data_IF_840676040808
#
_entry.id   IF_840676040808
#
_cell.length_a   1.000
_cell.length_b   1.000
_cell.length_c   1.000
_cell.angle_alpha   90.00
_cell.angle_beta   90.00
_cell.angle_gamma   90.00
#
_symmetry.space_group_name_H-M   'P 1'
#
loop_
_entity.id
_entity.type
_entity.pdbx_description
1 polymer ?
#
# COMPACT_ATOMS: atom_id res chain seq x y z
N UNK A 1 -34.12 2.91 42.86
CA UNK A 1 -33.22 4.00 42.54
C UNK A 1 -31.89 4.12 42.01
N UNK A 2 -30.80 3.06 43.02
CA UNK A 2 -29.50 2.36 42.39
C UNK A 2 -30.05 1.40 41.64
N UNK A 3 -30.64 0.61 41.85
CA UNK A 3 -30.97 -0.59 41.12
C UNK A 3 -31.45 -0.35 39.61
N UNK A 4 -32.04 0.50 39.59
CA UNK A 4 -32.96 1.10 38.52
C UNK A 4 -31.78 1.48 37.30
N UNK A 5 -31.04 2.38 38.15
CA UNK A 5 -29.37 2.83 36.73
C UNK A 5 -28.55 1.87 36.48
N UNK A 6 -28.36 0.70 37.12
CA UNK A 6 -27.38 -0.57 36.99
C UNK A 6 -28.42 -1.64 35.75
N UNK A 7 -29.72 -1.76 35.51
CA UNK A 7 -30.71 -1.86 34.75
C UNK A 7 -30.47 -1.33 33.65
N UNK A 8 -30.65 0.01 33.77
CA UNK A 8 -30.62 0.88 32.79
C UNK A 8 -29.54 0.91 32.05
N UNK A 9 -28.17 0.60 32.20
CA UNK A 9 -26.98 0.54 32.24
C UNK A 9 -26.79 -0.84 31.24
N UNK A 10 -27.15 -1.44 32.05
CA UNK A 10 -27.23 -3.02 31.20
C UNK A 10 -28.27 -3.33 29.98
N UNK A 11 -29.22 -2.40 29.84
CA UNK A 11 -30.33 -2.34 28.69
C UNK A 11 -30.03 -1.45 27.60
N UNK A 12 -29.05 -0.32 27.98
CA UNK A 12 -27.97 0.22 27.68
C UNK A 12 -27.11 -0.68 26.15
N UNK A 13 -26.34 -1.31 27.15
CA UNK A 13 -25.30 -2.38 26.52
C UNK A 13 -25.60 -3.45 25.67
N UNK A 14 -27.32 -3.77 26.35
CA UNK A 14 -27.52 -5.23 24.69
C UNK A 14 -28.45 -4.14 23.88
N UNK A 15 -28.33 -2.70 23.89
CA UNK A 15 -28.43 -2.74 22.03
C UNK A 15 -26.98 -2.13 21.25
N UNK A 16 -25.58 -2.20 21.97
CA UNK A 16 -24.80 -1.74 21.31
C UNK A 16 -23.53 -3.20 21.01
N UNK A 17 -23.81 -3.67 22.18
CA UNK A 17 -22.68 -5.17 22.17
C UNK A 17 -24.15 -6.21 22.36
N UNK A 18 -23.59 -7.48 22.15
CA UNK A 18 -23.56 -8.71 22.23
C UNK A 18 -23.93 -9.86 23.74
N UNK A 19 -25.11 -8.77 24.59
CA UNK A 19 -25.30 -9.87 26.02
C UNK A 19 -25.82 -11.38 26.27
N UNK A 20 -25.15 -11.81 26.91
CA UNK A 20 -25.58 -13.01 27.38
C UNK A 20 -27.04 -13.43 27.68
N UNK A 21 -27.32 -14.84 27.34
CA UNK A 21 -28.46 -15.05 27.44
C UNK A 21 -28.97 -14.74 29.15
N UNK A 22 -28.44 -14.94 29.77
CA UNK A 22 -29.01 -14.77 31.13
C UNK A 22 -28.90 -13.53 31.71
N UNK A 23 -28.47 -12.17 31.00
CA UNK A 23 -28.48 -11.18 31.37
C UNK A 23 -30.11 -10.61 30.89
N UNK A 24 -30.09 -11.11 29.60
CA UNK A 24 -31.22 -11.24 28.65
C UNK A 24 -31.93 -11.78 29.45
N UNK A 25 -32.81 -12.67 30.38
CA UNK A 25 -32.86 -12.64 31.21
C UNK A 25 -33.64 -12.06 32.46
N UNK A 26 -32.73 -11.57 33.57
CA UNK A 26 -32.63 -10.67 34.29
C UNK A 26 -33.34 -9.18 33.93
N UNK A 27 -32.69 -8.60 32.40
CA UNK A 27 -33.26 -7.59 32.02
C UNK A 27 -34.65 -7.84 32.18
N UNK A 28 -35.65 -9.17 31.29
CA UNK A 28 -36.83 -8.88 30.91
C UNK A 28 -37.44 -9.71 32.39
N UNK A 29 -37.02 -10.19 33.28
CA UNK A 29 -37.39 -10.38 34.53
C UNK A 29 -37.49 -8.58 35.52
N UNK A 30 -36.76 -7.74 35.11
CA UNK A 30 -36.65 -6.83 35.48
C UNK A 30 -37.97 -5.89 35.10
N UNK A 31 -37.77 -5.36 33.88
CA UNK A 31 -39.09 -4.90 33.24
C UNK A 31 -40.82 -4.93 33.54
N UNK A 32 -40.52 -6.45 33.74
CA UNK A 32 -42.03 -7.07 34.23
C UNK A 32 -42.44 -6.06 35.29
N UNK A 33 -41.55 -6.09 36.06
CA UNK A 33 -42.12 -5.52 37.44
C UNK A 33 -41.78 -3.82 37.99
N UNK A 34 -40.77 -3.36 36.83
CA UNK A 34 -40.50 -2.08 36.50
C UNK A 34 -41.35 -1.35 35.87
N UNK A 35 -42.22 -0.28 35.59
CA UNK A 35 -42.92 0.33 34.72
C UNK A 35 -41.66 1.55 34.24
N UNK A 36 -40.79 1.81 35.25
CA UNK A 36 -39.43 2.91 34.59
C UNK A 36 -38.32 2.64 33.97
N UNK A 37 -38.31 1.32 33.94
CA UNK A 37 -37.38 0.39 32.87
C UNK A 37 -37.73 0.18 32.12
N UNK A 38 -39.20 -0.31 31.75
CA UNK A 38 -39.99 -0.75 30.30
C UNK A 38 -40.61 0.80 29.79
N UNK A 39 -40.77 1.96 30.07
CA UNK A 39 -40.50 3.07 29.62
C UNK A 39 -39.42 3.52 28.88
N UNK A 40 -38.56 3.03 29.78
CA UNK A 40 -36.77 3.32 29.33
C UNK A 40 -36.56 2.68 27.97
N UNK A 41 -37.21 1.38 27.97
CA UNK A 41 -36.86 0.87 26.86
C UNK A 41 -37.67 1.11 25.33
N UNK A 42 -38.80 1.32 25.59
CA UNK A 42 -39.62 1.61 24.91
C UNK A 42 -39.23 3.25 23.86
N UNK A 43 -38.85 4.10 24.93
CA UNK A 43 -38.14 5.20 24.46
C UNK A 43 -37.16 5.23 23.47
N UNK A 44 -35.58 4.57 24.34
CA UNK A 44 -34.43 3.89 23.52
C UNK A 44 -34.84 3.19 22.28
N UNK A 45 -35.89 2.24 22.08
CA UNK A 45 -36.11 1.50 20.92
C UNK A 45 -36.24 3.16 19.98
N UNK A 46 -37.61 3.28 20.26
CA UNK A 46 -38.40 4.44 18.96
C UNK A 46 -37.01 5.37 18.74
N UNK A 47 -35.96 5.64 19.76
CA UNK A 47 -35.37 6.89 19.55
C UNK A 47 -34.01 6.11 18.26
N UNK A 48 -33.71 5.09 18.59
CA UNK A 48 -32.81 4.15 17.63
C UNK A 48 -33.59 4.09 16.07
N UNK A 49 -34.79 3.87 16.25
CA UNK A 49 -35.39 3.27 14.95
C UNK A 49 -35.56 4.68 14.30
N UNK A 50 -35.74 6.00 14.95
CA UNK A 50 -35.57 7.18 14.37
C UNK A 50 -34.21 7.41 13.40
N UNK A 51 -33.33 7.34 14.48
CA UNK A 51 -32.06 7.29 14.10
C UNK A 51 -31.90 6.69 12.96
N UNK A 52 -32.23 5.22 12.82
CA UNK A 52 -32.18 4.51 11.62
C UNK A 52 -32.88 5.34 10.22
N UNK A 53 -33.92 5.43 10.26
CA UNK A 53 -34.74 6.45 9.29
C UNK A 53 -33.92 7.76 8.84
N UNK A 54 -33.03 8.15 10.20
CA UNK A 54 -32.19 9.33 9.43
C UNK A 54 -30.80 8.57 8.53
N UNK A 55 -30.20 7.82 9.05
CA UNK A 55 -29.35 7.40 8.40
C UNK A 55 -29.10 6.98 7.30
N UNK A 56 -28.37 7.86 6.48
CA UNK A 56 -28.52 7.81 5.01
C UNK A 56 -27.02 6.35 5.03
N UNK A 57 -28.34 5.69 3.89
CA UNK A 57 -27.95 4.38 3.48
C UNK A 57 -27.05 5.80 2.62
N UNK A 58 -25.52 5.03 3.11
CA UNK A 58 -24.82 5.18 1.23
C UNK A 58 -25.33 4.51 0.55
N UNK A 59 -25.59 5.18 -0.85
CA UNK A 59 -26.18 4.74 -2.14
C UNK A 59 -25.35 3.99 -2.48
N UNK A 60 -25.71 2.41 -3.49
CA UNK A 60 -25.08 1.77 -3.85
C UNK A 60 -23.62 2.43 -5.16
N UNK A 61 -24.08 3.86 -5.36
CA UNK A 61 -23.00 4.56 -6.14
C UNK A 61 -21.45 5.02 -5.10
N UNK A 62 -21.71 4.51 -3.77
CA UNK A 62 -20.70 5.22 -2.80
C UNK A 62 -19.42 4.27 -2.86
N UNK A 63 -19.70 2.99 -3.20
CA UNK A 63 -18.51 2.07 -3.88
C UNK A 63 -17.74 2.35 -5.17
N UNK A 64 -18.83 2.80 -6.13
CA UNK A 64 -18.53 2.99 -7.30
C UNK A 64 -17.25 4.55 -7.29
N UNK A 65 -18.13 5.34 -6.56
CA UNK A 65 -17.02 6.67 -6.45
C UNK A 65 -15.43 6.49 -5.95
N UNK A 66 -15.51 5.72 -4.92
CA UNK A 66 -14.18 4.70 -3.63
C UNK A 66 -13.36 4.69 -4.58
N UNK A 67 -14.07 3.59 -5.85
CA UNK A 67 -12.84 2.79 -6.72
C UNK A 67 -12.55 3.65 -7.83
N UNK A 68 -13.51 4.59 -8.05
CA UNK A 68 -12.90 5.85 -9.42
C UNK A 68 -11.88 6.57 -8.65
N UNK A 69 -11.74 6.67 -7.29
CA UNK A 69 -10.87 7.66 -6.55
C UNK A 69 -9.66 6.83 -6.55
N UNK A 70 -9.47 5.49 -6.52
CA UNK A 70 -8.88 4.62 -5.83
C UNK A 70 -8.00 4.14 -7.59
N UNK A 71 -8.91 4.41 -8.21
CA UNK A 71 -8.20 3.66 -9.56
C UNK A 71 -7.70 5.42 -10.09
N UNK A 72 -7.67 6.30 -10.14
CA UNK A 72 -7.10 7.61 -10.67
C UNK A 72 -6.26 7.64 -9.65
N UNK A 73 -6.07 7.50 -8.37
CA UNK A 73 -5.03 7.57 -7.40
C UNK A 73 -3.65 6.03 -7.96
N UNK A 74 -4.10 5.55 -8.38
CA UNK A 74 -3.32 4.08 -8.81
C UNK A 74 -2.73 4.28 -9.85
N UNK A 75 -3.45 5.05 -11.19
CA UNK A 75 -2.87 6.04 -12.14
C UNK A 75 -2.16 6.26 -12.49
N UNK A 76 -2.03 7.52 -11.01
CA UNK A 76 -0.53 8.41 -11.09
C UNK A 76 0.45 7.89 -10.34
N UNK A 77 0.22 7.12 -9.91
CA UNK A 77 1.61 6.46 -9.17
C UNK A 77 2.14 5.16 -9.65
N UNK A 78 0.92 4.88 -10.64
CA UNK A 78 2.15 4.01 -11.71
C UNK A 78 3.13 4.83 -13.01
N UNK A 79 2.21 6.02 -13.05
CA UNK A 79 2.93 7.15 -14.03
C UNK A 79 4.66 7.32 -13.30
N UNK A 80 4.45 8.12 -12.06
CA UNK A 80 5.90 8.16 -11.13
C UNK A 80 7.18 7.13 -11.28
N UNK A 81 6.28 5.98 -11.18
CA UNK A 81 7.23 4.84 -11.26
C UNK A 81 8.31 4.30 -12.28
N UNK A 82 7.27 4.57 -13.56
CA UNK A 82 8.29 4.26 -15.42
C UNK A 82 8.89 5.54 -14.96
N UNK A 83 8.95 6.74 -15.24
CA UNK A 83 9.92 7.64 -15.00
C UNK A 83 10.99 7.93 -14.14
N UNK A 84 11.17 6.89 -13.12
CA UNK A 84 11.78 6.50 -12.31
C UNK A 84 12.83 6.09 -12.42
N UNK A 85 12.09 4.81 -12.80
CA UNK A 85 12.94 3.80 -13.46
C UNK A 85 13.74 3.90 -15.06
N UNK A 86 13.36 4.66 -16.05
CA UNK A 86 13.70 5.44 -17.09
C UNK A 86 15.07 6.36 -16.68
N UNK A 87 15.48 6.89 -15.77
CA UNK A 87 15.93 8.14 -15.09
C UNK A 87 16.89 7.22 -14.08
N UNK A 88 16.79 6.27 -13.81
CA UNK A 88 17.75 5.67 -12.78
C UNK A 88 18.79 4.80 -13.93
N UNK A 89 17.93 4.05 -14.83
CA UNK A 89 18.57 3.67 -16.03
C UNK A 89 19.70 4.24 -16.57
N UNK A 90 19.62 5.98 -16.98
CA UNK A 90 20.05 6.67 -17.61
C UNK A 90 20.96 7.28 -17.04
N UNK A 91 21.29 7.61 -15.11
CA UNK A 91 22.20 7.92 -14.23
C UNK A 91 23.16 6.65 -14.54
N UNK A 92 22.90 5.26 -14.26
CA UNK A 92 23.84 4.10 -14.10
C UNK A 92 24.39 4.24 -15.47
N UNK A 93 23.71 4.48 -16.89
CA UNK A 93 24.21 4.50 -17.37
C UNK A 93 26.13 5.43 -18.41
N UNK A 94 25.47 7.13 -17.31
CA UNK A 94 26.12 7.72 -17.33
C UNK A 94 27.70 7.73 -16.54
N UNK A 95 27.29 7.05 -15.02
CA UNK A 95 28.37 7.01 -14.14
C UNK A 95 28.97 5.69 -14.87
N UNK A 96 28.42 4.80 -15.36
CA UNK A 96 29.34 3.22 -16.02
C UNK A 96 30.20 4.46 -17.20
N UNK A 97 29.85 4.83 -18.13
CA UNK A 97 30.87 5.96 -19.12
C UNK A 97 31.64 6.71 -18.32
N UNK A 98 31.95 7.64 -17.02
CA UNK A 98 32.35 8.25 -16.97
C UNK A 98 33.29 7.11 -16.15
N UNK A 99 33.03 6.35 -15.15
CA UNK A 99 33.98 5.48 -14.72
C UNK A 99 34.65 4.66 -15.29
N UNK A 100 34.05 4.08 -16.41
CA UNK A 100 34.70 3.68 -17.83
C UNK A 100 35.74 4.87 -18.33
N UNK A 101 35.80 5.53 -18.88
CA UNK A 101 36.32 6.89 -19.41
C UNK A 101 37.45 7.24 -18.14
N UNK A 102 37.24 7.05 -17.05
CA UNK A 102 38.90 7.26 -16.17
C UNK A 102 39.18 6.10 -16.01
N UNK A 103 38.78 5.01 -16.06
CA UNK A 103 39.81 3.79 -15.64
C UNK A 103 40.63 4.00 -17.08
N UNK A 104 40.36 3.89 -18.12
CA UNK A 104 40.49 3.96 -19.11
C UNK A 104 41.66 4.76 -19.45
N UNK A 105 41.60 5.67 -18.68
CA UNK A 105 42.90 7.55 -18.46
C UNK A 105 43.90 6.97 -17.71
N UNK A 106 43.07 6.32 -16.32
CA UNK A 106 44.19 5.88 -15.42
C UNK A 106 45.06 4.61 -15.76
N UNK A 107 44.43 3.87 -16.43
CA UNK A 107 45.10 2.53 -16.94
C UNK A 107 46.11 2.90 -18.31
N UNK A 108 45.72 3.77 -18.71
CA UNK A 108 46.64 4.41 -20.15
C UNK A 108 47.76 5.21 -19.48
N UNK A 109 47.26 5.94 -18.75
CA UNK A 109 48.98 7.23 -17.82
C UNK A 109 49.66 5.56 -17.10
N UNK A 110 49.31 4.90 -16.50
CA UNK A 110 49.89 3.48 -15.51
C UNK A 110 50.97 3.08 -16.29
N UNK A 111 50.35 2.56 -17.74
CA UNK A 111 51.04 1.89 -18.65
C UNK A 111 51.90 3.04 -19.53
N UNK A 112 51.64 3.80 -19.86
CA UNK A 112 52.53 4.82 -20.60
C UNK A 112 53.66 5.07 -19.69
N UNK A 113 53.99 5.05 -18.32
CA UNK A 113 54.94 4.78 -17.57
C UNK A 113 56.12 3.95 -17.73
N UNK A 114 55.64 3.15 -18.24
CA UNK A 114 56.88 1.75 -17.75
C UNK A 114 57.22 0.62 -19.54
N UNK A 115 56.18 0.72 -20.55
CA UNK A 115 56.22 0.37 -21.47
C UNK A 115 55.99 1.02 -22.99
N UNK A 116 56.81 0.83 -23.96
CA UNK A 116 55.85 0.93 -25.01
C UNK A 116 55.86 -0.16 -25.71
N UNK A 117 53.97 -0.35 -25.70
CA UNK A 117 53.53 -1.35 -26.13
C UNK A 117 52.67 -1.84 -27.60
N UNK A 118 53.32 -2.82 -27.72
CA UNK A 118 52.85 -4.04 -28.52
C UNK A 118 51.89 -3.62 -29.24
N UNK A 119 51.33 -4.19 -29.82
CA UNK A 119 49.45 -3.05 -30.31
C UNK A 119 48.63 -4.63 -30.58
N UNK A 120 48.81 -5.45 -30.09
CA UNK A 120 48.38 -7.14 -30.58
C UNK A 120 47.93 -7.56 -29.00
N UNK A 121 48.07 -6.98 -27.61
CA UNK A 121 47.53 -7.22 -26.42
C UNK A 121 46.34 -6.55 -26.19
N UNK A 122 46.44 -5.38 -26.28
CA UNK A 122 45.25 -4.33 -25.95
C UNK A 122 43.82 -4.29 -26.60
N UNK A 123 43.78 -5.15 -27.67
CA UNK A 123 42.63 -5.55 -28.49
C UNK A 123 41.48 -6.54 -27.79
N UNK A 124 41.72 -7.58 -27.09
CA UNK A 124 41.21 -8.02 -26.13
C UNK A 124 40.51 -7.02 -24.64
N UNK A 125 41.30 -7.17 -24.51
CA UNK A 125 40.84 -5.77 -23.29
C UNK A 125 40.08 -4.97 -23.46
N UNK A 126 40.21 -4.10 -24.59
CA UNK A 126 39.38 -3.15 -25.44
C UNK A 126 38.14 -3.76 -25.50
N UNK A 127 37.48 -4.88 -26.05
CA UNK A 127 36.84 -6.06 -26.18
C UNK A 127 35.42 -6.07 -24.79
N UNK A 128 36.27 -6.82 -24.23
CA UNK A 128 35.95 -7.30 -22.84
C UNK A 128 35.57 -5.70 -22.30
N UNK A 129 36.47 -4.93 -22.14
CA UNK A 129 35.51 -3.55 -21.79
C UNK A 129 34.62 -3.07 -22.31
N UNK A 130 34.34 -3.28 -23.20
CA UNK A 130 33.00 -2.50 -24.34
C UNK A 130 32.00 -3.21 -24.33
N UNK A 131 32.58 -4.36 -24.10
CA UNK A 131 30.86 -5.63 -24.20
C UNK A 131 30.39 -5.85 -22.46
N UNK A 132 31.41 -5.85 -21.46
CA UNK A 132 30.87 -5.74 -20.35
C UNK A 132 29.86 -4.68 -19.80
N UNK A 133 29.74 -3.45 -20.70
CA UNK A 133 28.64 -2.43 -20.08
C UNK A 133 27.09 -2.56 -20.84
N UNK A 134 27.60 -3.36 -21.99
CA UNK A 134 26.17 -3.73 -22.63
C UNK A 134 25.55 -4.79 -22.14
N UNK A 135 26.63 -5.76 -22.23
CA UNK A 135 26.21 -6.79 -21.24
C UNK A 135 25.21 -6.63 -19.89
N UNK A 136 26.24 -5.94 -18.96
CA UNK A 136 25.41 -5.28 -17.78
C UNK A 136 24.32 -4.64 -18.29
N UNK A 137 23.94 -3.84 -19.18
CA UNK A 137 22.65 -3.44 -19.68
C UNK A 137 21.45 -4.25 -19.78
N UNK A 138 21.64 -5.33 -20.74
CA UNK A 138 21.13 -6.39 -20.87
C UNK A 138 20.33 -6.70 -20.04
N UNK A 139 21.06 -7.61 -19.10
CA UNK A 139 21.39 -8.56 -17.87
C UNK A 139 20.14 -7.28 -16.74
N UNK A 140 20.30 -5.84 -16.91
CA UNK A 140 19.56 -4.89 -15.84
C UNK A 140 18.36 -5.16 -16.25
N UNK A 141 18.12 -5.03 -18.11
CA UNK A 141 17.00 -5.08 -18.90
C UNK A 141 16.21 -6.06 -18.41
N UNK A 142 16.87 -7.39 -18.08
CA UNK A 142 16.29 -9.01 -18.50
C UNK A 142 15.82 -9.16 -16.87
N UNK A 143 17.07 -8.59 -16.05
CA UNK A 143 16.60 -8.81 -14.81
C UNK A 143 15.32 -8.49 -14.16
N UNK A 144 15.04 -7.38 -14.88
CA UNK A 144 13.87 -6.43 -14.32
C UNK A 144 12.36 -7.77 -14.57
N UNK A 145 12.07 -8.29 -13.28
CA UNK A 145 11.37 -9.19 -13.63
C UNK A 145 9.99 -8.74 -14.10
N UNK A 146 9.54 -9.42 -15.38
CA UNK A 146 8.11 -8.51 -15.82
C UNK A 146 7.08 -8.75 -14.90
N UNK A 147 6.74 -7.75 -14.90
CA UNK A 147 5.46 -7.54 -13.77
C UNK A 147 4.10 -8.16 -14.76
N UNK A 148 3.98 -8.94 -14.18
CA UNK A 148 2.82 -10.40 -14.92
C UNK A 148 1.79 -9.43 -15.45
N UNK A 149 2.23 -10.19 -17.24
CA UNK A 149 0.87 -10.60 -17.75
C UNK A 149 0.33 -11.12 -17.00
N UNK A 150 -0.96 -10.19 -16.55
CA UNK A 150 -2.02 -10.85 -15.97
C UNK A 150 -3.02 -9.18 -16.34
N UNK A 151 -3.75 -9.41 -17.19
CA UNK A 151 -5.11 -8.95 -17.87
C UNK A 151 -5.41 -9.53 -18.98
N UNK A 152 -6.62 -10.34 -19.30
CA UNK A 152 -7.08 -10.81 -20.29
C UNK A 152 -6.79 -12.33 -21.29
#
# INVERSE_FOLDING_TARGET
MESDKRFRELIDRSFVEEISEGERQLIRDHIRDCDGCKRYVELTARTIRGLREFTFVSGPDSNAQVREILAHHTGTMRQHKVQFKIWAAFAVALLMSFVGSALVYQVARLLAAPMHFDTSQVQPRVLIFWLLPSLCSALCLLAAPGENRGIA
#
